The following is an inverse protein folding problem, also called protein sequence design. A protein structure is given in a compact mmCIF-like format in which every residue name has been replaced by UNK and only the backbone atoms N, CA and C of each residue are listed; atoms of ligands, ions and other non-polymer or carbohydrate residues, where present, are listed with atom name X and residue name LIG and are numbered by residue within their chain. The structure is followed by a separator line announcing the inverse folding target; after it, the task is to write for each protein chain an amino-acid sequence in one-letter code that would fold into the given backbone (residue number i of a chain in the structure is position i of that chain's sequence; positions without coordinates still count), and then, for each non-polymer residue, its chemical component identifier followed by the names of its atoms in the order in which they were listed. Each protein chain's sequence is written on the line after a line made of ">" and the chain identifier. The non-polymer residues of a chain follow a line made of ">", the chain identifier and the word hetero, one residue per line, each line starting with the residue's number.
data_IF_285514859550
#
_entry.id   IF_285514859550
#
_cell.length_a   1.000
_cell.length_b   1.000
_cell.length_c   1.000
_cell.angle_alpha   90.00
_cell.angle_beta   90.00
_cell.angle_gamma   90.00
#
_symmetry.space_group_name_H-M   'P 1'
#
loop_
_entity.id
_entity.type
_entity.pdbx_description
1 polymer ?
#
# COMPACT_ATOMS: atom_id res chain seq x y z
N UNK A 1 28.60 34.12 -29.58
CA UNK A 1 28.33 34.45 -28.43
C UNK A 1 26.86 34.85 -28.23
N UNK A 2 26.33 34.43 -27.20
CA UNK A 2 25.09 34.80 -26.86
C UNK A 2 25.22 35.84 -25.44
N UNK A 3 24.15 36.98 -25.53
CA UNK A 3 24.79 37.78 -24.25
C UNK A 3 24.01 36.76 -23.10
N UNK A 4 24.24 37.16 -21.77
CA UNK A 4 24.01 36.71 -20.83
C UNK A 4 22.86 37.72 -20.22
N UNK A 5 21.72 37.60 -19.80
CA UNK A 5 21.33 39.08 -19.13
C UNK A 5 20.96 38.48 -17.42
N UNK A 6 21.22 38.82 -16.99
CA UNK A 6 21.86 39.07 -15.62
C UNK A 6 20.56 39.71 -14.57
N UNK A 7 19.29 39.41 -14.20
CA UNK A 7 18.19 40.05 -13.41
C UNK A 7 18.67 40.02 -12.03
N UNK A 8 18.79 40.89 -11.64
CA UNK A 8 19.16 41.15 -9.94
C UNK A 8 18.51 41.78 -9.25
N UNK A 9 17.55 40.83 -8.69
CA UNK A 9 16.06 40.81 -8.02
C UNK A 9 17.00 40.95 -6.39
N UNK A 10 16.48 42.53 -6.01
CA UNK A 10 16.63 42.85 -4.28
C UNK A 10 15.28 42.34 -3.65
N UNK A 11 15.60 41.58 -2.98
CA UNK A 11 14.84 41.89 -1.11
C UNK A 11 15.07 40.62 -0.92
N UNK A 12 14.90 40.56 0.82
CA UNK A 12 14.32 39.82 1.51
C UNK A 12 14.89 38.16 2.22
N UNK A 13 15.57 38.59 2.79
CA UNK A 13 15.81 37.24 4.00
C UNK A 13 14.36 37.06 4.58
N UNK A 14 13.91 35.95 4.46
CA UNK A 14 12.88 35.37 4.61
C UNK A 14 13.20 34.47 5.55
N UNK A 15 13.59 34.62 7.14
CA UNK A 15 13.35 33.45 7.93
C UNK A 15 12.27 32.53 8.04
N UNK A 16 12.07 31.46 7.48
CA UNK A 16 11.10 30.55 7.82
C UNK A 16 11.21 29.71 9.22
N UNK A 17 11.02 30.34 10.19
CA UNK A 17 10.45 29.78 11.26
C UNK A 17 9.95 28.13 11.61
N UNK A 18 10.64 27.94 11.79
CA UNK A 18 9.79 26.44 12.46
C UNK A 18 8.44 26.60 13.00
N UNK A 19 7.37 26.27 12.30
CA UNK A 19 6.19 26.39 12.84
C UNK A 19 6.19 24.89 12.61
N UNK A 20 6.21 24.13 14.00
CA UNK A 20 5.44 22.32 14.14
C UNK A 20 4.42 22.07 13.76
N UNK A 21 4.68 21.25 12.60
CA UNK A 21 3.44 20.19 11.97
C UNK A 21 2.43 19.57 13.26
N UNK A 22 1.44 19.81 13.29
CA UNK A 22 0.81 19.32 14.10
C UNK A 22 0.63 17.90 13.99
N UNK A 23 0.86 17.33 15.12
CA UNK A 23 0.68 15.75 15.38
C UNK A 23 -0.66 15.40 14.80
N UNK A 24 -0.24 14.61 13.30
CA UNK A 24 -1.06 14.06 12.64
C UNK A 24 -1.80 12.60 13.47
N UNK A 25 -2.73 12.92 14.01
CA UNK A 25 -4.10 11.77 14.34
C UNK A 25 -4.76 10.96 12.81
N UNK A 26 -4.44 10.00 12.39
CA UNK A 26 -5.39 9.62 11.51
C UNK A 26 -6.64 9.74 11.92
N UNK A 27 -7.28 10.03 11.28
CA UNK A 27 -8.93 9.51 11.62
C UNK A 27 -9.46 8.33 11.09
N UNK A 28 -9.42 7.49 11.65
CA UNK A 28 -10.06 5.97 11.16
C UNK A 28 -11.13 5.84 10.78
N UNK A 29 -11.31 5.52 9.28
CA UNK A 29 -12.34 4.94 8.85
C UNK A 29 -12.87 3.76 9.36
N UNK A 30 -14.32 3.80 10.14
CA UNK A 30 -14.65 2.74 11.38
C UNK A 30 -14.66 1.54 10.26
N UNK A 31 -14.19 -0.10 10.20
CA UNK A 31 -13.81 -1.00 10.09
C UNK A 31 -15.96 -1.37 9.49
N UNK A 32 -16.48 -1.25 8.21
CA UNK A 32 -17.31 -1.73 7.33
C UNK A 32 -17.06 -3.21 7.27
N UNK A 33 -17.26 -3.95 8.46
CA UNK A 33 -17.08 -5.78 8.67
C UNK A 33 -17.68 -6.31 7.46
N UNK A 34 -17.79 -6.31 6.43
CA UNK A 34 -18.00 -7.14 5.27
C UNK A 34 -17.79 -8.24 4.88
N UNK A 35 -18.33 -9.26 5.20
CA UNK A 35 -18.68 -10.55 5.68
C UNK A 35 -17.59 -11.39 4.14
N UNK A 36 -15.98 -12.21 4.76
CA UNK A 36 -15.65 -12.49 4.13
C UNK A 36 -16.22 -14.34 3.86
N UNK A 37 -16.33 -13.89 2.22
CA UNK A 37 -16.89 -15.04 1.82
C UNK A 37 -15.59 -16.54 1.94
N UNK A 38 -15.89 -17.43 2.87
CA UNK A 38 -15.41 -18.47 3.16
C UNK A 38 -16.18 -19.71 2.57
N UNK A 39 -15.14 -19.90 1.55
CA UNK A 39 -14.99 -21.57 1.06
C UNK A 39 -13.82 -22.54 1.86
N UNK A 40 -14.65 -22.12 3.08
CA UNK A 40 -13.87 -23.17 3.99
C UNK A 40 -15.24 -23.60 4.72
N UNK A 41 -15.08 -24.96 4.44
CA UNK A 41 -16.69 -25.00 5.28
C UNK A 41 -16.71 -25.39 6.88
N UNK A 42 -16.94 -23.51 7.63
CA UNK A 42 -17.14 -23.80 9.08
C UNK A 42 -18.47 -24.02 8.95
N UNK A 43 -18.61 -24.89 10.02
CA UNK A 43 -20.49 -25.30 10.49
C UNK A 43 -20.96 -23.80 10.62
N UNK A 44 -21.83 -23.24 10.44
CA UNK A 44 -22.42 -21.89 10.13
C UNK A 44 -22.95 -22.33 11.94
N UNK A 45 -22.82 -21.19 13.01
CA UNK A 45 -22.47 -20.68 13.96
C UNK A 45 -24.89 -20.80 13.84
N UNK A 46 -24.98 -20.07 12.92
CA UNK A 46 -26.67 -20.17 12.79
C UNK A 46 -27.20 -21.63 13.04
N UNK A 47 -26.69 -22.54 12.26
CA UNK A 47 -27.25 -23.61 11.87
C UNK A 47 -26.95 -24.88 13.40
N UNK A 48 -26.00 -24.88 14.10
CA UNK A 48 -25.90 -25.08 15.04
C UNK A 48 -27.07 -25.03 16.20
N UNK A 49 -27.05 -23.84 16.96
CA UNK A 49 -28.50 -22.92 17.27
C UNK A 49 -29.43 -23.06 17.03
N UNK A 50 -29.90 -23.38 15.78
CA UNK A 50 -31.22 -23.30 15.05
C UNK A 50 -31.38 -24.64 15.43
N UNK A 51 -30.49 -25.92 15.38
CA UNK A 51 -30.71 -27.27 15.51
C UNK A 51 -30.94 -27.54 17.05
N UNK A 52 -30.29 -26.89 18.16
CA UNK A 52 -30.32 -26.66 19.27
C UNK A 52 -31.67 -26.09 20.04
N UNK A 53 -32.13 -25.04 19.39
CA UNK A 53 -33.38 -24.12 19.48
C UNK A 53 -34.88 -25.62 19.18
N UNK A 54 -34.67 -25.56 18.04
CA UNK A 54 -36.11 -26.34 17.14
C UNK A 54 -35.94 -27.72 18.23
N UNK A 55 -35.02 -28.27 18.45
CA UNK A 55 -35.39 -29.16 19.29
C UNK A 55 -36.03 -29.41 20.84
N UNK A 56 -35.34 -28.28 21.53
CA UNK A 56 -36.14 -27.30 22.88
C UNK A 56 -37.60 -27.14 22.46
N UNK A 57 -37.82 -26.24 21.32
CA UNK A 57 -39.72 -25.89 21.20
C UNK A 57 -40.21 -26.85 21.16
N UNK A 58 -39.99 -28.08 20.43
CA UNK A 58 -41.35 -29.89 20.16
C UNK A 58 -41.48 -29.83 21.11
N UNK A 59 -40.71 -30.35 22.32
CA UNK A 59 -41.42 -30.66 23.74
C UNK A 59 -42.11 -29.74 24.28
N UNK A 60 -42.56 -28.92 23.85
CA UNK A 60 -43.39 -27.63 24.70
C UNK A 60 -44.82 -27.99 24.61
N UNK A 61 -45.22 -28.77 23.65
CA UNK A 61 -46.48 -28.93 22.78
C UNK A 61 -47.72 -29.73 23.54
N UNK A 62 -47.02 -31.10 24.66
CA UNK A 62 -47.79 -32.16 25.53
C UNK A 62 -47.91 -32.03 26.77
N UNK A 63 -47.99 -30.50 27.25
CA UNK A 63 -48.37 -30.04 29.09
C UNK A 63 -49.40 -29.74 29.76
N UNK A 64 -50.32 -30.69 30.04
CA UNK A 64 -51.71 -30.42 30.48
C UNK A 64 -51.44 -29.90 31.99
N UNK A 65 -52.43 -28.76 32.38
CA UNK A 65 -52.62 -27.66 33.02
C UNK A 65 -52.37 -27.09 34.31
N UNK A 66 -51.36 -28.86 35.04
CA UNK A 66 -50.55 -28.69 36.48
C UNK A 66 -49.11 -28.54 36.43
N UNK A 67 -48.51 -28.43 35.63
CA UNK A 67 -46.64 -28.64 35.52
C UNK A 67 -46.57 -27.86 35.20
N UNK A 68 -47.01 -26.51 35.11
CA UNK A 68 -46.64 -25.36 34.24
C UNK A 68 -45.25 -24.34 35.72
N UNK A 69 -45.09 -24.81 36.54
CA UNK A 69 -43.91 -23.71 37.41
C UNK A 69 -42.71 -25.01 37.36
N UNK A 70 -42.81 -25.95 37.14
CA UNK A 70 -41.67 -26.94 36.71
C UNK A 70 -41.01 -27.19 35.50
N UNK A 71 -41.81 -26.98 34.85
CA UNK A 71 -41.58 -27.08 33.14
C UNK A 71 -40.82 -25.53 32.58
N UNK A 72 -41.23 -24.45 33.40
CA UNK A 72 -40.65 -23.11 33.18
C UNK A 72 -39.13 -23.09 33.89
N UNK A 73 -38.49 -23.49 35.01
CA UNK A 73 -37.75 -23.96 35.69
C UNK A 73 -36.62 -24.96 35.09
N UNK A 74 -36.84 -25.72 34.30
CA UNK A 74 -36.19 -26.86 33.49
C UNK A 74 -36.09 -26.09 31.81
N UNK A 75 -36.55 -25.32 31.58
CA UNK A 75 -36.18 -24.45 30.55
C UNK A 75 -34.96 -23.28 31.12
N UNK A 76 -35.62 -22.52 32.34
CA UNK A 76 -34.40 -21.47 33.07
C UNK A 76 -33.23 -21.96 32.44
N UNK A 77 -33.19 -23.19 33.46
CA UNK A 77 -32.17 -23.96 33.69
C UNK A 77 -31.55 -24.13 32.26
N UNK A 78 -31.96 -24.62 31.49
CA UNK A 78 -31.46 -25.13 30.20
C UNK A 78 -30.41 -23.96 29.16
N UNK A 79 -31.45 -22.84 29.43
CA UNK A 79 -31.16 -21.29 28.99
C UNK A 79 -29.56 -21.13 29.29
N UNK A 80 -29.74 -21.07 30.86
CA UNK A 80 -28.40 -20.83 31.40
C UNK A 80 -27.09 -21.69 31.33
N UNK A 81 -27.60 -23.30 30.92
CA UNK A 81 -26.49 -24.14 30.56
C UNK A 81 -26.27 -23.86 29.41
N UNK A 82 -27.15 -23.43 28.39
CA UNK A 82 -26.49 -22.98 26.99
C UNK A 82 -25.39 -21.58 26.96
N UNK A 83 -26.25 -20.73 27.58
CA UNK A 83 -25.67 -19.60 27.34
C UNK A 83 -23.91 -19.43 28.23
N UNK A 84 -24.00 -20.32 29.24
CA UNK A 84 -22.38 -20.81 29.69
C UNK A 84 -21.64 -21.40 29.14
N UNK A 85 -21.92 -22.46 28.47
CA UNK A 85 -21.48 -23.42 27.46
C UNK A 85 -20.80 -22.39 26.21
N UNK A 86 -21.76 -21.74 25.46
CA UNK A 86 -21.21 -20.63 24.67
C UNK A 86 -19.66 -19.99 25.00
N UNK A 87 -20.12 -19.29 26.88
CA UNK A 87 -19.27 -18.50 27.08
C UNK A 87 -17.69 -19.26 27.34
N UNK A 88 -18.25 -20.63 27.62
CA UNK A 88 -16.95 -21.08 28.01
C UNK A 88 -16.52 -21.79 26.48
N UNK A 89 -16.98 -21.78 25.49
CA UNK A 89 -16.58 -22.04 24.11
C UNK A 89 -16.21 -21.12 23.34
N UNK A 90 -16.40 -19.90 23.64
CA UNK A 90 -16.05 -18.72 22.83
C UNK A 90 -14.46 -18.06 24.11
N UNK A 91 -14.43 -18.83 25.30
CA UNK A 91 -13.36 -18.17 26.06
C UNK A 91 -12.55 -19.47 25.38
N UNK A 92 -12.61 -20.38 25.37
CA UNK A 92 -11.47 -21.60 24.68
C UNK A 92 -11.10 -21.32 23.30
N UNK A 93 -11.99 -20.80 22.57
CA UNK A 93 -11.65 -20.49 21.46
C UNK A 93 -10.92 -19.02 20.84
N UNK A 94 -10.94 -18.22 22.16
CA UNK A 94 -10.21 -17.07 22.12
C UNK A 94 -8.90 -17.95 22.72
N UNK A 95 -8.73 -18.54 23.39
CA UNK A 95 -7.32 -19.42 24.23
C UNK A 95 -6.92 -20.01 22.56
N UNK A 96 -7.62 -21.17 22.20
CA UNK A 96 -7.03 -22.02 21.17
C UNK A 96 -7.07 -21.82 19.65
N UNK A 97 -7.85 -20.80 19.61
CA UNK A 97 -7.89 -20.16 18.18
C UNK A 97 -6.51 -19.20 18.04
N UNK A 98 -5.27 -19.59 18.34
CA UNK A 98 -4.38 -19.28 18.16
C UNK A 98 -4.70 -18.06 16.63
N UNK A 99 -4.31 -16.78 16.96
CA UNK A 99 -4.24 -16.77 15.18
C UNK A 99 -2.88 -17.24 14.82
N UNK A 100 -3.23 -17.30 13.25
CA UNK A 100 -2.25 -18.21 12.31
C UNK A 100 -1.03 -17.53 12.37
N UNK A 101 0.33 -17.62 12.42
CA UNK A 101 1.85 -17.38 13.01
C UNK A 101 1.58 -16.10 11.82
N UNK A 102 0.53 -16.40 10.73
CA UNK A 102 1.08 -15.45 9.41
C UNK A 102 0.05 -14.25 9.76
N UNK A 103 -1.07 -14.23 10.23
CA UNK A 103 -2.02 -13.39 10.62
C UNK A 103 -1.99 -11.60 10.46
N UNK A 104 -0.36 -11.52 11.73
CA UNK A 104 0.15 -10.38 11.69
C UNK A 104 0.43 -10.07 10.28
N UNK A 105 1.45 -10.04 9.74
CA UNK A 105 2.09 -10.08 8.46
C UNK A 105 0.70 -9.79 7.56
N UNK A 106 -0.24 -10.31 7.28
CA UNK A 106 -1.41 -10.46 6.06
C UNK A 106 -1.95 -9.26 6.39
N UNK A 107 -2.62 -9.41 7.68
CA UNK A 107 -2.95 -7.72 8.06
C UNK A 107 -2.65 -6.75 8.16
N UNK A 108 -1.10 -6.58 8.44
CA UNK A 108 -0.24 -5.09 8.35
C UNK A 108 0.31 -5.28 7.38
N UNK A 109 -0.16 -5.83 6.17
CA UNK A 109 0.79 -5.40 4.57
C UNK A 109 -0.97 -5.80 3.72
N UNK A 110 -1.83 -5.50 4.44
CA UNK A 110 -2.76 -5.44 3.26
C UNK A 110 -3.16 -6.97 2.32
N UNK A 111 -2.48 -7.81 3.09
CA UNK A 111 -2.43 -9.30 3.02
C UNK A 111 -1.75 -9.60 1.47
N UNK A 112 -0.61 -8.22 1.47
CA UNK A 112 0.64 -8.87 0.57
C UNK A 112 1.71 -9.53 0.96
N UNK A 113 1.97 -9.88 2.37
CA UNK A 113 2.84 -11.00 2.89
C UNK A 113 1.72 -11.74 3.51
N UNK A 114 1.47 -12.93 3.09
CA UNK A 114 0.46 -14.18 3.83
C UNK A 114 1.91 -14.95 4.76
N UNK A 115 2.84 -15.75 4.28
CA UNK A 115 3.77 -16.21 4.80
C UNK A 115 5.04 -16.13 5.51
N UNK A 116 4.80 -14.24 6.25
CA UNK A 116 5.66 -13.92 7.01
C UNK A 116 5.49 -14.41 8.77
N UNK A 117 6.42 -15.26 9.38
CA UNK A 117 5.24 -15.78 10.75
C UNK A 117 5.60 -14.60 10.86
N UNK A 118 5.20 -14.08 12.49
CA UNK A 118 4.91 -13.43 13.59
C UNK A 118 5.81 -12.87 14.09
N UNK A 119 7.18 -13.60 14.48
CA UNK A 119 8.40 -13.15 15.17
C UNK A 119 8.83 -12.73 14.03
N UNK A 120 9.09 -12.62 13.05
CA UNK A 120 10.00 -12.18 12.29
C UNK A 120 9.21 -11.04 11.51
N UNK A 121 7.76 -10.89 11.53
CA UNK A 121 7.17 -9.66 11.29
C UNK A 121 7.54 -8.70 12.23
N UNK A 122 7.28 -9.05 13.64
CA UNK A 122 7.82 -7.95 15.03
C UNK A 122 9.26 -7.48 14.79
N UNK A 123 10.28 -8.42 14.05
CA UNK A 123 11.51 -8.28 13.92
C UNK A 123 11.88 -7.15 12.95
N UNK A 124 11.24 -7.02 11.45
CA UNK A 124 10.93 -5.91 10.75
C UNK A 124 10.31 -4.85 11.57
N UNK A 125 8.85 -4.56 12.09
CA UNK A 125 8.54 -3.57 12.98
C UNK A 125 9.71 -2.73 13.42
N UNK A 126 10.37 -3.57 14.81
CA UNK A 126 11.48 -3.42 15.68
C UNK A 126 12.49 -2.43 14.58
N UNK A 127 13.12 -3.22 13.40
CA UNK A 127 13.87 -2.65 13.00
C UNK A 127 13.60 -1.66 12.44
N UNK A 128 12.56 -1.29 11.81
CA UNK A 128 11.69 0.22 10.69
C UNK A 128 11.92 1.26 11.97
N UNK A 129 11.43 0.86 12.92
CA UNK A 129 11.00 1.89 14.35
C UNK A 129 12.42 2.49 14.77
N UNK A 130 13.45 1.40 14.61
CA UNK A 130 15.06 1.63 15.37
C UNK A 130 15.37 2.62 13.94
N UNK A 131 15.27 2.51 12.91
CA UNK A 131 15.76 3.13 11.61
C UNK A 131 14.85 4.75 11.32
N UNK A 132 14.07 4.58 11.73
CA UNK A 132 12.88 5.76 11.45
C UNK A 132 13.31 7.20 12.82
N UNK A 133 13.46 6.34 14.25
CA UNK A 133 13.70 6.91 15.19
C UNK A 133 15.38 7.54 14.72
N UNK A 134 16.09 7.20 14.95
CA UNK A 134 17.74 7.36 14.36
C UNK A 134 17.78 8.65 13.22
N UNK A 135 16.70 8.42 12.10
CA UNK A 135 16.85 8.98 10.71
C UNK A 135 16.32 10.38 11.50
N UNK A 136 15.30 10.75 12.07
CA UNK A 136 14.31 11.81 12.55
C UNK A 136 15.53 12.78 13.48
N UNK A 137 16.55 12.16 14.36
CA UNK A 137 17.16 13.00 14.95
C UNK A 137 18.60 13.29 14.12
N UNK A 138 18.87 12.69 13.31
CA UNK A 138 20.26 13.01 12.87
C UNK A 138 20.43 13.10 11.23
N UNK A 139 18.93 13.34 10.59
CA UNK A 139 19.14 14.12 8.96
C UNK A 139 19.64 15.07 9.00
N UNK A 140 21.01 14.80 7.96
CA UNK A 140 22.07 15.88 7.80
C UNK A 140 21.88 16.77 6.63
N UNK A 141 21.86 17.81 6.63
CA UNK A 141 22.09 18.53 5.51
C UNK A 141 23.60 18.34 4.29
N UNK A 142 23.37 18.27 3.04
CA UNK A 142 23.71 17.85 2.07
C UNK A 142 23.45 18.38 0.94
N UNK A 143 23.86 19.19 0.29
CA UNK A 143 23.98 19.64 -1.33
C UNK A 143 24.03 18.36 -2.00
N UNK A 144 25.32 17.61 -2.31
CA UNK A 144 25.62 16.97 -2.77
C UNK A 144 24.46 15.31 -2.65
N UNK A 145 23.69 15.08 -3.72
CA UNK A 145 23.27 13.91 -3.20
C UNK A 145 23.50 12.25 -3.02
N UNK A 146 24.74 12.42 -3.66
CA UNK A 146 25.62 11.34 -3.25
C UNK A 146 25.50 10.86 -1.66
N UNK A 147 26.36 11.85 -1.08
CA UNK A 147 26.64 12.56 0.15
C UNK A 147 25.44 12.50 1.08
N UNK A 148 24.08 13.17 0.42
CA UNK A 148 22.78 13.47 0.95
C UNK A 148 22.53 11.80 1.56
N UNK A 149 22.30 11.03 0.68
CA UNK A 149 21.61 10.17 0.02
C UNK A 149 22.47 8.56 1.19
N UNK A 150 24.12 8.58 1.02
CA UNK A 150 24.96 7.80 1.47
C UNK A 150 24.27 8.18 3.35
N UNK A 151 24.03 9.23 3.71
CA UNK A 151 23.93 9.62 5.10
C UNK A 151 22.34 9.47 5.87
N UNK A 152 21.61 9.74 5.02
CA UNK A 152 20.28 9.97 4.78
C UNK A 152 18.96 8.78 4.75
N UNK A 153 17.73 8.73 5.03
CA UNK A 153 17.38 7.53 4.39
C UNK A 153 17.60 6.60 4.02
N UNK A 154 18.39 5.39 4.90
CA UNK A 154 18.73 4.23 4.46
C UNK A 154 17.55 3.00 4.51
N UNK A 155 17.54 1.78 3.46
CA UNK A 155 16.68 1.26 3.56
C UNK A 155 16.18 0.69 4.91
N UNK A 156 14.29 0.99 5.14
CA UNK A 156 13.88 0.55 6.28
C UNK A 156 13.40 -0.65 6.59
N UNK A 157 13.19 -1.43 5.40
CA UNK A 157 12.36 -2.61 5.59
C UNK A 157 13.26 -3.42 4.91
N UNK A 158 13.38 -4.56 5.15
CA UNK A 158 13.90 -5.95 4.06
C UNK A 158 12.94 -6.61 3.92
N UNK A 159 12.92 -6.41 2.17
CA UNK A 159 11.79 -7.51 1.46
C UNK A 159 12.58 -8.89 1.15
N UNK A 160 11.51 -10.03 1.68
CA UNK A 160 11.65 -10.84 1.83
C UNK A 160 12.49 -11.84 0.55
N UNK A 161 11.70 -11.12 -0.86
CA UNK A 161 12.52 -11.37 -1.81
C UNK A 161 12.50 -10.34 -2.78
N UNK A 162 13.60 -9.73 -3.18
CA UNK A 162 13.71 -8.68 -3.90
C UNK A 162 14.22 -9.35 -5.31
N UNK A 163 13.55 -8.42 -6.94
CA UNK A 163 13.67 -8.89 -7.91
C UNK A 163 14.20 -7.59 -8.83
N UNK A 164 14.92 -7.74 -9.58
CA UNK A 164 14.87 -6.28 -10.54
C UNK A 164 14.42 -6.88 -11.97
N UNK A 165 13.57 -6.10 -12.60
CA UNK A 165 12.84 -5.78 -13.50
C UNK A 165 13.67 -4.40 -14.71
N UNK A 166 13.36 -5.32 -16.03
CA UNK A 166 14.03 -4.19 -16.85
C UNK A 166 15.30 -4.69 -17.76
N UNK A 167 15.58 -6.10 -17.35
CA UNK A 167 16.99 -6.59 -18.02
C UNK A 167 18.19 -6.40 -17.04
N UNK A 168 19.62 -6.60 -17.27
CA UNK A 168 20.68 -6.39 -16.84
C UNK A 168 21.49 -5.57 -16.99
N UNK A 169 20.99 -4.50 -18.50
CA UNK A 169 21.56 -3.44 -18.83
C UNK A 169 20.89 -2.24 -17.96
N UNK A 170 21.62 -1.37 -17.59
CA UNK A 170 20.92 -0.82 -16.20
C UNK A 170 20.52 0.36 -16.22
N UNK A 171 19.67 0.69 -17.28
CA UNK A 171 18.83 1.60 -17.69
C UNK A 171 17.10 1.62 -17.83
N UNK A 172 16.98 2.15 -16.80
CA UNK A 172 15.33 2.19 -16.59
C UNK A 172 15.39 0.64 -15.62
N UNK A 173 15.78 -0.03 -14.96
CA UNK A 173 15.63 -0.81 -14.50
C UNK A 173 15.28 -0.63 -13.05
N UNK A 174 14.00 -1.29 -12.43
CA UNK A 174 13.73 -1.44 -11.09
C UNK A 174 13.66 -2.40 -10.35
N UNK A 175 13.28 -2.37 -9.15
CA UNK A 175 13.22 -3.29 -7.80
C UNK A 175 12.13 -3.24 -7.42
N UNK A 176 11.45 -5.05 -7.59
CA UNK A 176 9.78 -5.08 -7.25
C UNK A 176 10.54 -5.72 -5.82
N UNK A 177 9.79 -5.25 -4.69
CA UNK A 177 9.58 -6.43 -3.52
C UNK A 177 8.11 -7.49 -4.14
N UNK A 178 8.57 -8.60 -3.72
CA UNK A 178 8.08 -10.28 -3.96
C UNK A 178 6.82 -9.99 -4.76
N UNK A 179 7.28 -10.35 -6.25
CA UNK A 179 6.75 -10.08 -7.67
C UNK A 179 5.49 -10.90 -7.69
N UNK A 180 5.50 -12.26 -6.52
CA UNK A 180 4.62 -13.30 -6.69
C UNK A 180 3.87 -12.59 -5.75
N UNK A 181 3.55 -12.27 -4.90
CA UNK A 181 2.34 -11.79 -3.73
C UNK A 181 1.46 -10.77 -4.69
N UNK A 182 2.15 -9.86 -5.65
CA UNK A 182 1.82 -8.90 -6.59
C UNK A 182 0.27 -9.76 -7.47
N UNK A 183 0.87 -10.60 -7.88
CA UNK A 183 -0.47 -11.53 -8.76
C UNK A 183 -1.64 -12.50 -7.29
N UNK A 184 -1.06 -12.65 -6.16
CA UNK A 184 -1.57 -13.76 -5.55
C UNK A 184 -2.98 -12.44 -4.65
N UNK A 185 -2.01 -10.68 -4.60
CA UNK A 185 -3.29 -9.87 -4.27
C UNK A 185 -3.86 -9.66 -5.22
N UNK A 186 -3.59 -9.57 -6.50
CA UNK A 186 -4.25 -9.01 -7.79
C UNK A 186 -5.65 -9.64 -8.10
N UNK A 187 -5.16 -10.92 -7.87
CA UNK A 187 -6.46 -12.34 -8.19
C UNK A 187 -7.41 -12.56 -7.07
N UNK A 188 -7.02 -11.66 -6.07
CA UNK A 188 -8.01 -12.09 -4.59
C UNK A 188 -8.85 -10.84 -4.64
N UNK A 189 -8.26 -9.59 -4.74
CA UNK A 189 -9.13 -8.11 -5.44
C UNK A 189 -9.97 -8.93 -6.89
N UNK A 190 -9.24 -9.10 -7.56
CA UNK A 190 -10.27 -9.37 -9.07
C UNK A 190 -11.45 -10.14 -8.78
N UNK A 191 -11.77 -10.78 -7.76
CA UNK A 191 -13.01 -11.56 -7.70
C UNK A 191 -13.99 -11.00 -6.48
N UNK A 192 -13.33 -10.19 -5.67
CA UNK A 192 -13.69 -9.27 -4.91
C UNK A 192 -14.69 -8.01 -5.35
N UNK A 193 -14.22 -7.10 -6.40
CA UNK A 193 -14.03 -5.56 -6.82
C UNK A 193 -13.64 -5.63 -8.02
N UNK A 194 -13.03 -6.48 -9.02
CA UNK A 194 -12.56 -6.41 -10.03
C UNK A 194 -11.04 -5.28 -10.40
N UNK A 195 -10.77 -5.25 -9.67
CA UNK A 195 -9.06 -4.90 -9.19
C UNK A 195 -8.50 -5.85 -9.38
N UNK A 196 -7.53 -6.32 -11.14
CA UNK A 196 -6.59 -7.08 -11.10
C UNK A 196 -5.47 -6.63 -10.88
N UNK A 197 -4.02 -6.80 -10.90
CA UNK A 197 -3.27 -6.54 -10.81
C UNK A 197 -2.95 -5.44 -11.98
N UNK A 198 -2.45 -4.25 -11.21
CA UNK A 198 -2.41 -2.96 -12.44
C UNK A 198 -1.43 -2.35 -11.84
N UNK A 199 -0.20 -1.94 -13.30
CA UNK A 199 0.93 -1.17 -13.00
C UNK A 199 0.66 -0.33 -14.05
N UNK A 200 1.51 1.13 -12.96
CA UNK A 200 1.53 2.18 -13.78
C UNK A 200 3.03 2.59 -14.29
N UNK A 201 3.75 3.09 -15.30
CA UNK A 201 4.94 3.21 -15.64
C UNK A 201 5.35 4.50 -16.53
N UNK A 202 6.01 5.26 -15.86
CA UNK A 202 6.21 7.03 -16.50
C UNK A 202 7.65 7.31 -16.40
N UNK A 203 8.94 5.96 -17.30
CA UNK A 203 10.03 6.49 -17.41
C UNK A 203 10.77 7.10 -18.45
N UNK A 204 11.54 7.52 -18.33
CA UNK A 204 12.37 8.56 -19.00
C UNK A 204 12.64 8.15 -20.34
N UNK A 205 12.74 7.11 -20.85
CA UNK A 205 13.26 6.53 -21.96
C UNK A 205 11.97 5.76 -22.68
N UNK A 206 11.05 6.63 -23.31
CA UNK A 206 9.85 6.33 -24.18
C UNK A 206 9.91 5.06 -25.35
N UNK A 207 10.94 4.97 -25.57
CA UNK A 207 11.41 4.04 -26.78
C UNK A 207 12.05 2.94 -26.22
N UNK A 208 12.42 2.66 -25.05
CA UNK A 208 12.94 1.19 -24.24
C UNK A 208 11.46 0.68 -23.64
N UNK A 209 10.37 -0.37 -24.03
CA UNK A 209 9.79 -0.79 -23.28
C UNK A 209 10.01 -2.25 -22.61
N UNK A 210 11.57 -2.10 -22.87
CA UNK A 210 12.42 -3.64 -21.94
C UNK A 210 11.54 -3.44 -20.10
N UNK A 211 11.22 -2.42 -19.67
CA UNK A 211 10.90 -2.65 -18.50
C UNK A 211 9.37 -3.04 -18.32
N UNK A 212 8.92 -2.98 -19.04
CA UNK A 212 7.51 -3.34 -19.09
C UNK A 212 7.01 -5.03 -19.99
N UNK A 213 8.28 -4.85 -20.46
CA UNK A 213 7.88 -6.17 -21.42
C UNK A 213 8.65 -7.57 -20.32
N UNK A 214 9.63 -7.57 -19.39
CA UNK A 214 9.87 -8.39 -18.11
C UNK A 214 9.30 -7.98 -17.45
N UNK A 215 8.00 -6.78 -17.16
CA UNK A 215 7.09 -6.71 -16.01
C UNK A 215 6.08 -7.84 -16.53
N UNK A 216 5.67 -7.88 -17.63
CA UNK A 216 4.57 -8.64 -18.31
C UNK A 216 5.03 -10.28 -18.54
N UNK A 217 6.44 -10.63 -18.41
CA UNK A 217 6.84 -11.81 -18.07
C UNK A 217 6.51 -12.19 -16.78
N UNK A 218 7.25 -11.57 -15.84
CA UNK A 218 7.46 -11.46 -14.23
C UNK A 218 5.74 -11.58 -14.01
N UNK A 219 4.61 -11.18 -14.31
CA UNK A 219 3.57 -10.44 -13.58
C UNK A 219 2.62 -11.38 -15.02
N UNK A 220 2.17 -11.81 -15.82
CA UNK A 220 1.73 -12.73 -16.33
C UNK A 220 -0.18 -12.03 -15.76
N UNK A 221 -0.84 -11.29 -17.17
CA UNK A 221 -2.18 -11.38 -16.73
C UNK A 221 -2.27 -9.67 -15.88
N UNK A 222 -1.33 -8.86 -15.45
CA UNK A 222 -1.16 -7.53 -15.00
C UNK A 222 -1.59 -6.67 -16.41
N UNK A 223 -1.99 -5.48 -16.01
CA UNK A 223 -2.51 -4.33 -16.66
C UNK A 223 -1.52 -3.27 -16.40
N UNK A 224 -0.56 -3.43 -17.48
CA UNK A 224 0.42 -2.38 -17.94
C UNK A 224 0.27 -0.99 -18.26
N UNK A 225 -0.06 0.21 -18.08
CA UNK A 225 -0.06 1.23 -18.64
C UNK A 225 1.60 2.03 -18.52
N UNK A 226 1.47 2.46 -19.59
CA UNK A 226 2.39 3.20 -20.21
C UNK A 226 2.34 4.93 -20.06
N UNK A 227 2.75 5.78 -19.57
CA UNK A 227 2.25 7.28 -19.05
C UNK A 227 3.45 7.99 -20.14
N UNK A 228 3.26 8.84 -21.04
CA UNK A 228 4.16 9.49 -21.42
C UNK A 228 3.80 10.87 -22.31
N UNK A 229 4.20 12.21 -22.44
CA UNK A 229 3.77 13.37 -22.97
C UNK A 229 4.03 13.45 -24.50
N UNK A 230 5.57 12.41 -24.89
CA UNK A 230 5.95 12.29 -25.72
C UNK A 230 5.05 11.26 -26.86
N UNK A 231 5.04 11.27 -28.17
CA UNK A 231 4.88 9.75 -29.02
C UNK A 231 5.83 9.13 -28.74
N UNK A 232 5.80 7.53 -28.56
CA UNK A 232 6.31 6.59 -28.87
C UNK A 232 6.99 6.43 -30.14
N UNK A 233 8.08 6.08 -30.66
CA UNK A 233 8.44 6.02 -31.29
C UNK A 233 8.23 3.98 -32.02
N UNK A 234 8.59 3.84 -30.96
CA UNK A 234 8.35 2.30 -30.98
C UNK A 234 7.17 1.65 -30.62
N UNK A 235 6.72 0.49 -31.28
CA UNK A 235 5.20 0.29 -31.23
C UNK A 235 5.05 -1.08 -29.42
N UNK A 236 4.11 -0.25 -28.62
CA UNK A 236 4.13 -1.00 -27.20
C UNK A 236 3.64 -2.86 -27.56
N UNK A 237 4.74 -3.49 -27.08
CA UNK A 237 4.32 -4.64 -27.11
C UNK A 237 2.77 -5.16 -26.94
N UNK A 238 2.46 -6.27 -26.98
CA UNK A 238 1.08 -7.30 -26.63
C UNK A 238 1.46 -6.94 -24.83
N UNK A 239 -0.51 -6.45 -24.53
CA UNK A 239 -0.24 -6.13 -23.47
C UNK A 239 0.45 -4.92 -22.48
N UNK A 240 0.87 -3.90 -22.85
CA UNK A 240 1.26 -2.94 -22.68
C UNK A 240 -0.05 -1.84 -23.39
N UNK A 241 -0.30 -1.18 -22.39
CA UNK A 241 -1.55 -0.15 -22.51
C UNK A 241 -0.33 1.42 -22.23
N UNK A 242 -0.74 2.26 -23.96
CA UNK A 242 0.18 3.52 -24.42
C UNK A 242 -0.72 4.39 -23.88
N UNK A 243 -0.52 5.34 -22.71
CA UNK A 243 -1.05 6.98 -22.99
C UNK A 243 -0.24 8.04 -23.04
N UNK A 244 -0.72 8.54 -24.00
CA UNK A 244 -0.37 9.83 -24.83
C UNK A 244 -0.16 11.02 -23.75
N UNK A 245 -0.04 11.22 -22.46
CA UNK A 245 0.21 12.18 -21.40
C UNK A 245 0.82 11.55 -20.15
N UNK A 246 1.44 12.92 -19.72
CA UNK A 246 2.57 12.66 -18.62
C UNK A 246 2.26 12.99 -17.36
N UNK A 247 2.69 12.84 -16.05
CA UNK A 247 1.99 13.61 -14.96
C UNK A 247 2.60 14.72 -14.59
N UNK A 248 1.59 15.41 -14.23
CA UNK A 248 2.08 17.08 -13.16
C UNK A 248 1.36 16.94 -12.01
N UNK A 249 2.20 17.59 -10.89
CA UNK A 249 1.58 17.77 -9.44
C UNK A 249 0.34 18.25 -9.60
N UNK A 250 -0.89 18.51 -8.84
CA UNK A 250 -1.93 18.81 -8.54
C UNK A 250 -1.72 20.50 -7.94
N UNK A 251 -0.32 20.77 -7.69
CA UNK A 251 -0.24 21.61 -6.81
C UNK A 251 -0.16 22.93 -8.09
N UNK A 252 0.50 22.43 -9.55
CA UNK A 252 0.79 23.10 -10.73
C UNK A 252 0.07 23.22 -11.20
N UNK A 253 -0.84 24.10 -10.92
CA UNK A 253 -2.49 24.95 -11.50
C UNK A 253 -2.01 25.55 -12.69
N UNK A 254 -1.03 26.10 -12.78
CA UNK A 254 -0.41 26.97 -13.88
C UNK A 254 0.33 26.19 -15.42
N UNK A 255 0.47 25.16 -15.20
CA UNK A 255 0.31 24.25 -16.17
C UNK A 255 -0.69 23.35 -16.66
N UNK A 256 -1.02 24.16 -17.83
CA UNK A 256 -2.29 24.32 -18.88
C UNK A 256 -1.82 23.06 -19.89
N UNK A 257 -0.70 22.53 -19.74
CA UNK A 257 -0.39 21.75 -21.07
C UNK A 257 -1.62 20.32 -21.07
N UNK A 258 -2.03 20.40 -22.09
CA UNK A 258 -2.93 19.41 -22.32
C UNK A 258 -2.47 18.15 -22.01
N UNK A 259 -1.06 17.70 -22.29
CA UNK A 259 -0.42 16.39 -22.91
C UNK A 259 0.01 16.05 -21.05
N UNK A 260 -0.34 16.88 -20.23
CA UNK A 260 -0.11 16.39 -18.94
C UNK A 260 -1.49 16.19 -17.75
N UNK A 261 -1.30 15.32 -17.04
CA UNK A 261 -2.26 15.05 -15.86
C UNK A 261 -1.84 15.04 -14.74
N UNK A 262 -2.75 15.09 -13.95
CA UNK A 262 -3.03 15.01 -12.57
C UNK A 262 -2.87 13.34 -12.54
N UNK A 263 -2.58 12.55 -11.22
CA UNK A 263 -2.44 11.59 -11.05
C UNK A 263 -3.83 10.92 -10.97
N UNK A 264 -4.30 11.94 -10.15
CA UNK A 264 -6.15 11.71 -9.85
C UNK A 264 -6.83 11.90 -11.37
N UNK A 265 -6.55 13.13 -12.20
CA UNK A 265 -7.05 12.90 -13.09
C UNK A 265 -6.63 11.44 -14.24
N UNK A 266 -5.52 11.04 -14.26
CA UNK A 266 -5.42 9.65 -14.70
C UNK A 266 -5.85 8.67 -13.91
N UNK A 267 -6.17 8.32 -12.92
CA UNK A 267 -7.26 7.12 -12.26
C UNK A 267 -8.50 7.28 -12.93
N UNK A 268 -9.09 8.94 -12.77
CA UNK A 268 -10.38 9.16 -13.07
C UNK A 268 -11.00 8.62 -14.85
N UNK A 269 -9.63 9.23 -15.68
CA UNK A 269 -9.63 8.85 -17.14
C UNK A 269 -9.65 7.14 -17.54
N UNK A 270 -8.72 6.75 -16.52
CA UNK A 270 -8.86 5.28 -16.88
C UNK A 270 -10.30 4.17 -15.79
N UNK A 271 -10.83 5.11 -15.08
CA UNK A 271 -12.05 4.37 -13.96
C UNK A 271 -11.03 3.79 -12.86
N UNK A 272 -9.64 3.67 -13.03
CA UNK A 272 -9.49 3.07 -11.50
C UNK A 272 -10.02 3.62 -10.20
N UNK A 273 -10.66 4.49 -9.98
CA UNK A 273 -11.17 5.06 -8.62
C UNK A 273 -11.30 3.77 -7.75
N UNK A 274 -10.58 3.60 -6.40
CA UNK A 274 -11.14 2.91 -5.43
C UNK A 274 -10.14 1.46 -5.82
N UNK A 275 -9.62 1.76 -6.96
CA UNK A 275 -8.57 0.37 -7.15
C UNK A 275 -7.31 0.63 -6.35
N UNK A 276 -6.32 -0.47 -6.75
CA UNK A 276 -5.14 -0.46 -5.97
C UNK A 276 -4.16 -0.51 -6.65
N UNK A 277 -3.49 0.00 -7.11
CA UNK A 277 -2.14 0.56 -8.29
C UNK A 277 -1.20 -0.35 -7.53
N UNK A 278 -0.89 -1.98 -7.81
CA UNK A 278 0.31 -2.41 -7.25
C UNK A 278 1.88 -1.83 -7.42
N UNK A 279 1.82 -1.39 -8.49
CA UNK A 279 3.25 -0.87 -8.88
C UNK A 279 2.48 0.39 -9.68
N UNK A 280 3.67 1.66 -9.35
CA UNK A 280 3.59 3.02 -9.92
C UNK A 280 5.15 2.76 -9.93
N UNK A 281 5.90 2.93 -11.13
CA UNK A 281 7.26 3.46 -11.34
C UNK A 281 7.53 5.01 -12.33
N UNK A 282 8.15 5.43 -11.54
CA UNK A 282 8.11 6.96 -12.04
C UNK A 282 9.96 7.26 -12.38
N UNK A 283 10.09 7.63 -13.65
CA UNK A 283 11.43 8.26 -13.50
C UNK A 283 11.36 9.59 -14.60
N UNK A 284 10.69 10.68 -13.86
CA UNK A 284 10.30 11.77 -14.72
C UNK A 284 11.01 13.27 -14.43
N UNK A 285 12.53 13.10 -14.41
CA UNK A 285 13.60 14.17 -14.28
C UNK A 285 13.35 15.28 -13.27
N UNK A 286 12.77 15.06 -12.26
CA UNK A 286 12.50 16.29 -11.33
C UNK A 286 11.31 15.99 -11.09
N UNK A 287 10.47 15.41 -11.61
CA UNK A 287 9.01 15.82 -11.28
C UNK A 287 8.66 15.35 -9.78
N UNK A 288 9.22 14.10 -9.34
CA UNK A 288 9.13 13.09 -8.49
C UNK A 288 8.76 14.02 -7.08
N UNK A 289 9.46 15.33 -6.38
CA UNK A 289 9.40 16.01 -5.68
C UNK A 289 8.10 16.44 -5.94
N UNK A 290 7.37 16.81 -6.85
CA UNK A 290 6.64 17.84 -6.69
C UNK A 290 4.89 16.81 -7.16
N UNK A 291 5.63 15.43 -7.42
CA UNK A 291 4.31 14.28 -7.51
C UNK A 291 3.67 13.87 -5.93
N UNK A 292 4.65 13.99 -5.35
CA UNK A 292 4.63 13.04 -3.45
C UNK A 292 3.47 13.33 -2.82
N UNK A 293 2.57 14.48 -3.50
CA UNK A 293 1.76 15.51 -2.57
C UNK A 293 0.67 14.04 -3.01
N UNK A 294 0.36 13.98 -4.81
CA UNK A 294 -0.34 13.59 -5.03
C UNK A 294 -0.67 11.67 -5.01
N UNK A 295 0.69 11.25 -5.04
CA UNK A 295 1.13 9.80 -4.26
C UNK A 295 0.09 9.26 -3.24
N UNK A 296 0.20 10.55 -2.04
CA UNK A 296 -1.04 10.22 -0.80
C UNK A 296 -1.64 10.44 -0.90
N UNK A 297 -2.77 11.33 -1.62
CA UNK A 297 -3.89 11.73 -2.22
C UNK A 297 -5.10 11.04 -1.64
N UNK A 298 -4.41 9.56 -1.69
CA UNK A 298 -5.68 8.22 -1.53
C UNK A 298 -5.67 8.05 0.40
N UNK A 299 -5.01 9.20 1.09
CA UNK A 299 -5.26 9.14 2.73
C UNK A 299 -6.10 10.10 2.73
N UNK A 300 -6.45 11.23 1.71
CA UNK A 300 -7.10 12.24 2.31
C UNK A 300 -8.45 12.30 1.00
N UNK A 301 -8.55 11.87 0.23
CA UNK A 301 -9.59 11.01 -0.73
C UNK A 301 -10.45 9.96 -0.69
N UNK A 302 -11.28 9.45 -0.50
CA UNK A 302 -12.09 8.29 -0.30
C UNK A 302 -11.84 8.02 -1.43
N UNK A 303 -12.10 8.40 -2.85
CA UNK A 303 -11.94 7.70 -4.01
C UNK A 303 -10.85 7.45 -4.63
N UNK A 304 -9.56 7.91 -3.77
CA UNK A 304 -7.97 7.73 -4.59
C UNK A 304 -7.61 6.69 -4.04
N UNK A 305 -6.60 6.07 -4.79
CA UNK A 305 -5.98 4.98 -5.03
C UNK A 305 -5.09 5.00 -3.80
N UNK A 306 -4.56 3.33 -3.76
CA UNK A 306 -3.24 3.08 -3.19
C UNK A 306 -2.65 2.50 -3.98
N UNK A 307 -1.24 3.44 -4.02
CA UNK A 307 -0.36 2.63 -4.63
C UNK A 307 0.40 1.41 -3.59
N UNK A 308 0.80 0.38 -3.89
CA UNK A 308 0.90 -0.83 -3.31
C UNK A 308 2.71 -0.51 -3.09
N UNK A 309 3.26 -0.67 -4.54
CA UNK A 309 4.79 0.06 -4.35
C UNK A 309 5.14 1.13 -5.09
N UNK A 310 5.47 2.06 -5.16
CA UNK A 310 6.32 3.00 -5.65
C UNK A 310 7.96 2.85 -5.66
N UNK A 311 7.84 2.81 -6.81
CA UNK A 311 9.44 2.71 -7.29
C UNK A 311 9.65 3.80 -8.04
N UNK A 312 10.94 4.62 -7.73
CA UNK A 312 11.46 6.14 -8.40
C UNK A 312 12.54 6.03 -8.05
N UNK A 313 13.33 6.89 -9.36
CA UNK A 313 14.43 7.64 -9.59
C UNK A 313 14.47 9.12 -8.99
N UNK A 314 14.90 8.88 -7.65
CA UNK A 314 14.80 10.55 -7.19
C UNK A 314 16.06 11.30 -7.81
N UNK A 315 15.77 12.56 -8.67
CA UNK A 315 16.58 13.32 -9.03
C UNK A 315 17.07 14.30 -7.88
N UNK A 316 18.42 14.85 -7.88
CA UNK A 316 19.17 15.79 -6.85
C UNK A 316 18.65 15.50 -5.19
N UNK A 317 18.23 16.43 -3.52
CA UNK A 317 18.44 16.20 -2.99
C UNK A 317 16.69 16.90 -2.58
N UNK A 318 15.87 15.90 -2.05
CA UNK A 318 15.05 16.49 -0.93
C UNK A 318 14.50 15.10 -0.32
N UNK A 319 14.48 15.62 1.47
CA UNK A 319 13.78 14.77 2.57
C UNK A 319 12.54 15.02 2.64
N UNK A 320 11.73 15.86 2.35
CA UNK A 320 10.49 16.15 2.02
C UNK A 320 9.54 15.35 1.69
N UNK A 321 9.91 14.88 0.20
CA UNK A 321 9.16 13.50 -0.52
C UNK A 321 9.23 12.52 0.76
N UNK A 322 10.75 11.89 1.46
CA UNK A 322 10.42 10.55 1.91
C UNK A 322 10.09 11.07 3.32
N UNK A 323 9.80 12.03 4.13
CA UNK A 323 9.19 12.27 4.84
C UNK A 323 7.70 12.16 4.96
N UNK A 324 7.26 12.88 3.66
CA UNK A 324 5.98 12.52 2.98
C UNK A 324 5.34 11.52 3.14
N UNK A 325 5.96 10.44 2.52
CA UNK A 325 5.63 8.80 2.34
C UNK A 325 5.38 8.09 3.65
N UNK A 326 7.12 8.08 4.31
CA UNK A 326 7.13 7.75 6.03
C UNK A 326 5.71 8.32 6.76
N UNK A 327 5.42 9.27 6.58
CA UNK A 327 3.71 10.13 7.35
C UNK A 327 2.84 9.38 6.81
N UNK A 328 2.90 8.64 5.73
CA UNK A 328 1.73 8.03 5.50
C UNK A 328 2.11 6.53 4.82
N UNK A 329 2.67 5.81 5.94
CA UNK A 329 2.74 4.12 6.15
C UNK A 329 3.48 3.88 5.03
N UNK A 330 4.29 4.58 4.15
CA UNK A 330 5.25 3.71 3.15
C UNK A 330 6.19 3.30 4.33
N UNK A 331 7.50 2.20 3.79
CA UNK A 331 8.66 2.05 4.40
C UNK A 331 9.53 1.79 2.67
N UNK A 332 10.43 2.59 2.65
CA UNK A 332 11.58 1.79 2.00
C UNK A 332 11.72 0.69 2.13
N UNK A 333 12.07 -0.16 1.29
CA UNK A 333 12.25 -1.14 0.96
C UNK A 333 13.62 -1.94 -0.04
N UNK A 334 13.86 -0.76 -0.94
CA UNK A 334 14.93 -0.58 -1.72
C UNK A 334 15.75 0.74 -1.36
N UNK A 335 17.12 0.99 -2.06
CA UNK A 335 17.91 2.09 -2.47
C UNK A 335 18.85 1.63 -2.73
N UNK A 336 19.39 2.04 -4.18
CA UNK A 336 20.52 2.19 -4.65
C UNK A 336 20.96 3.62 -5.48
N UNK A 337 22.36 4.06 -5.74
CA UNK A 337 22.66 4.61 -6.50
C UNK A 337 21.76 4.84 -7.90
N UNK A 338 21.54 5.32 -8.72
CA UNK A 338 21.17 5.01 -10.17
C UNK A 338 22.70 5.00 -10.95
N UNK A 339 23.04 4.34 -11.55
CA UNK A 339 23.48 3.62 -12.69
C UNK A 339 23.85 4.53 -13.82
N UNK A 340 23.36 5.38 -13.82
CA UNK A 340 23.12 6.25 -14.72
C UNK A 340 23.78 8.02 -14.44
N UNK A 341 23.50 8.00 -13.27
CA UNK A 341 24.09 9.39 -12.56
C UNK A 341 24.53 8.76 -11.36
N UNK A 342 25.37 9.44 -10.97
CA UNK A 342 25.91 10.05 -9.47
C UNK A 342 24.99 11.04 -8.44
N UNK A 343 24.23 11.28 -8.93
CA UNK A 343 22.96 12.62 -8.36
C UNK A 343 22.02 11.92 -8.11
N UNK A 344 21.54 10.85 -8.34
CA UNK A 344 20.07 10.13 -9.25
C UNK A 344 20.01 8.76 -8.09
N UNK A 345 19.02 8.34 -7.07
CA UNK A 345 19.16 7.38 -6.70
C UNK A 345 17.73 6.57 -6.84
N UNK A 346 17.82 5.47 -7.14
CA UNK A 346 16.17 4.72 -6.96
C UNK A 346 16.05 4.09 -5.34
N UNK A 347 15.22 4.23 -5.79
CA UNK A 347 14.11 3.62 -4.31
C UNK A 347 12.84 2.74 -4.82
N UNK A 348 12.92 1.76 -3.77
CA UNK A 348 11.43 0.71 -3.57
C UNK A 348 10.62 1.37 -2.19
N UNK A 349 9.51 1.65 -2.29
CA UNK A 349 8.84 1.64 -1.31
C UNK A 349 7.84 1.07 -1.15
N UNK A 350 7.25 0.51 0.09
CA UNK A 350 6.07 -0.36 0.00
C UNK A 350 4.78 0.18 1.41
N UNK A 351 3.74 -0.05 0.68
CA UNK A 351 2.44 0.59 1.68
C UNK A 351 2.28 -0.18 2.47
N UNK A 352 2.64 0.13 3.95
CA UNK A 352 1.98 -0.92 4.86
C UNK A 352 0.89 -0.11 5.58
N UNK A 353 -0.07 -1.14 6.87
CA UNK A 353 -0.95 -0.32 7.55
C UNK A 353 -0.55 0.29 8.66
N UNK A 354 -0.85 1.39 9.29
CA UNK A 354 -0.60 1.99 10.40
C UNK A 354 -0.33 1.31 11.70
N UNK A 355 -0.96 -0.22 12.01
CA UNK A 355 -0.89 -0.93 12.90
C UNK A 355 0.55 -1.64 12.69
N UNK A 356 1.27 -1.27 11.55
CA UNK A 356 2.68 -1.74 11.60
C UNK A 356 3.52 -1.30 12.22
N UNK A 357 3.14 -0.22 12.45
CA UNK A 357 4.41 1.18 13.45
C UNK A 357 3.98 1.36 14.63
N UNK A 358 2.54 1.13 14.91
CA UNK A 358 2.14 1.02 16.61
C UNK A 358 3.27 -0.29 17.07
N UNK A 359 3.61 0.66 18.16
CA UNK A 359 4.36 -0.54 19.43
C UNK A 359 4.13 -1.48 19.80
N UNK A 360 3.56 -2.62 19.35
CA UNK A 360 3.17 -3.74 20.03
C UNK A 360 4.04 -4.48 21.51
#
# INVERSE_FOLDING_TARGET
>A
MPASIIIRTKNGIANSDDTLAPLYKPRYVSEDTREIPSNFQSWDRGSIISYICNGLFSLSKLICCGTRRRVLMTMLIGVLVCVFNISIIDSIYSKFGGESSYSMASRQSYHFFQNIPQHRWQLLQKRTQKIRSKQMKHTKNYRDANKFYQHNFPQEFTCPHEERIGGTKSQGSMWLCNPRSILDVGKMRSKNNGNSCTAYTSLANINDFQFEKDLLEKLPGCEVHVFSPVVAHDIPPDGVIFHQWGFKSSSDALNTDPNYKTLYDTIKSLKHELYTIDILALDCQGCEHDLVHDLIAGDQYKDAPVFMQILVQIHGVDSNFFHTLQNHGYVSFHKSNSAESSSDYDYGFLKLSPDFFVNT
#
